data_IF_713176473720
#
_entry.id   IF_713176473720
#
_cell.length_a   1.000
_cell.length_b   1.000
_cell.length_c   1.000
_cell.angle_alpha   90.00
_cell.angle_beta   90.00
_cell.angle_gamma   90.00
#
_symmetry.space_group_name_H-M   'P 1'
#
loop_
_entity.id
_entity.type
_entity.pdbx_description
1 polymer ?
#
# COMPACT_ATOMS: atom_id res chain seq x y z
N UNK A 1 -0.66 5.55 16.63
CA UNK A 1 -0.52 5.67 15.32
C UNK A 1 -1.27 4.94 14.19
N UNK A 2 -1.76 5.12 13.19
CA UNK A 2 -2.42 4.23 12.70
C UNK A 2 -1.94 3.68 11.72
N UNK A 3 -1.24 2.31 11.07
CA UNK A 3 -1.07 2.20 9.90
C UNK A 3 -2.02 1.29 9.07
N UNK A 4 -1.54 1.38 7.97
CA UNK A 4 -2.13 0.19 6.68
C UNK A 4 -2.30 -1.42 7.21
N UNK A 5 -1.29 -1.98 7.79
CA UNK A 5 -1.45 -2.87 8.49
C UNK A 5 -2.16 -3.01 9.96
N UNK A 6 -2.08 -1.80 11.15
CA UNK A 6 -2.95 -1.78 11.78
C UNK A 6 -4.43 -1.91 11.34
N UNK A 7 -4.91 -0.72 10.41
CA UNK A 7 -6.46 -1.00 10.15
C UNK A 7 -7.07 -2.32 9.41
N UNK A 8 -6.17 -2.95 8.54
CA UNK A 8 -6.20 -4.07 8.00
C UNK A 8 -6.66 -5.36 9.15
N UNK A 9 -5.75 -5.34 9.96
CA UNK A 9 -6.10 -6.00 11.06
C UNK A 9 -7.54 -5.92 11.80
N UNK A 10 -7.75 -4.83 11.73
CA UNK A 10 -8.65 -4.39 12.63
C UNK A 10 -10.57 -4.57 11.31
N UNK A 11 -10.14 -4.90 10.43
CA UNK A 11 -11.18 -5.06 8.95
C UNK A 11 -11.58 -3.79 8.28
N UNK A 12 -10.73 -3.05 9.02
CA UNK A 12 -11.03 -1.87 8.20
C UNK A 12 -10.15 -1.48 6.89
N UNK A 13 -10.78 -1.60 5.88
CA UNK A 13 -10.29 -0.80 4.54
C UNK A 13 -10.64 0.73 4.44
N UNK A 14 -9.47 1.59 4.28
CA UNK A 14 -8.77 2.24 4.08
C UNK A 14 -9.35 2.90 2.75
N UNK A 15 -9.13 4.17 2.52
CA UNK A 15 -9.28 5.02 0.97
C UNK A 15 -7.80 4.82 0.10
N UNK A 16 -6.63 4.49 0.82
CA UNK A 16 -5.39 4.05 0.26
C UNK A 16 -5.54 2.60 -0.11
N UNK A 17 -6.19 1.69 0.41
CA UNK A 17 -6.24 0.78 0.02
C UNK A 17 -7.46 -0.02 -0.95
N UNK A 18 -8.57 1.32 -0.61
CA UNK A 18 -9.46 0.94 -2.30
C UNK A 18 -8.99 1.47 -3.34
N UNK A 19 -8.03 2.84 -3.44
CA UNK A 19 -6.86 2.85 -4.65
C UNK A 19 -6.64 1.64 -5.17
N UNK A 20 -5.50 1.18 -4.05
CA UNK A 20 -4.20 0.19 -4.78
C UNK A 20 -5.31 -1.36 -5.23
N UNK A 21 -6.43 -1.43 -4.54
CA UNK A 21 -6.88 -2.64 -4.64
C UNK A 21 -7.91 -2.38 -6.36
N UNK A 22 -8.19 -1.39 -6.55
CA UNK A 22 -8.73 -0.41 -8.33
C UNK A 22 -7.84 -0.75 -9.44
N UNK A 23 -6.20 -0.44 -8.98
CA UNK A 23 -5.28 -0.11 -9.96
C UNK A 23 -4.31 -1.07 -10.14
N UNK A 24 -4.94 -2.44 -9.27
CA UNK A 24 -4.46 -4.04 -9.49
C UNK A 24 -5.51 -4.53 -9.76
N UNK A 25 -6.64 -4.51 -9.73
CA UNK A 25 -7.94 -5.14 -10.48
C UNK A 25 -8.30 -6.51 -9.65
N UNK A 26 -8.09 -5.99 -8.25
CA UNK A 26 -7.99 -6.97 -7.10
C UNK A 26 -9.58 -6.41 -5.75
N UNK A 27 -9.99 -7.45 -5.02
CA UNK A 27 -10.85 -7.29 -4.50
C UNK A 27 -10.43 -6.76 -3.71
N UNK A 28 -11.24 -5.95 -1.97
CA UNK A 28 -11.03 -5.55 -0.99
C UNK A 28 -10.70 -6.84 -0.06
N UNK A 29 -11.52 -7.54 -0.21
CA UNK A 29 -11.59 -8.65 1.12
C UNK A 29 -10.16 -9.86 0.48
N UNK A 30 -9.82 -9.69 -0.75
CA UNK A 30 -8.79 -10.66 -0.88
C UNK A 30 -7.62 -9.71 -0.68
N UNK A 31 -7.39 -8.22 -0.59
CA UNK A 31 -6.19 -7.24 -0.49
C UNK A 31 -5.65 -7.58 1.44
N UNK A 32 -7.39 -7.02 2.13
CA UNK A 32 -7.17 -7.13 3.41
C UNK A 32 -6.16 -8.15 4.16
N UNK A 33 -6.67 -9.42 4.14
CA UNK A 33 -5.99 -10.27 5.19
C UNK A 33 -4.45 -10.45 4.64
N UNK A 34 -4.39 -10.07 2.82
CA UNK A 34 -2.68 -10.10 2.80
C UNK A 34 -2.13 -8.81 3.04
N UNK A 35 -2.53 -7.81 3.26
CA UNK A 35 -1.77 -6.55 4.29
C UNK A 35 -1.83 -6.88 5.91
N UNK A 36 -3.01 -7.62 6.35
CA UNK A 36 -2.99 -8.11 7.91
C UNK A 36 -1.66 -9.45 7.96
N UNK A 37 -1.50 -10.02 7.40
CA UNK A 37 -0.44 -10.65 6.96
C UNK A 37 1.14 -10.51 7.07
N UNK A 38 1.08 -9.50 6.49
CA UNK A 38 2.53 -8.34 5.89
C UNK A 38 2.53 -8.84 4.77
N UNK A 39 1.89 -9.70 3.61
CA UNK A 39 2.14 -10.34 2.66
C UNK A 39 2.30 -8.88 1.59
N UNK A 40 1.34 -8.16 1.87
CA UNK A 40 1.17 -6.94 0.83
C UNK A 40 1.36 -5.83 2.09
N UNK A 41 2.13 -4.41 0.93
CA UNK A 41 2.23 -3.67 2.13
C UNK A 41 2.10 -2.34 1.09
N UNK A 42 1.20 -0.91 1.33
CA UNK A 42 0.93 -0.18 0.82
C UNK A 42 1.52 1.20 2.03
N UNK A 43 2.87 1.64 1.52
CA UNK A 43 3.84 2.93 1.69
C UNK A 43 2.68 4.43 1.91
N UNK A 44 2.53 4.29 2.95
CA UNK A 44 1.66 5.80 2.98
C UNK A 44 1.70 6.52 4.30
N UNK A 45 2.78 7.21 4.03
CA UNK A 45 3.32 8.52 5.29
C UNK A 45 2.82 9.25 5.25
N UNK A 46 1.94 9.50 6.84
CA UNK A 46 0.68 10.78 6.95
C UNK A 46 1.15 11.92 6.95
N UNK A 47 2.55 12.20 7.08
CA UNK A 47 3.95 13.02 7.28
C UNK A 47 4.73 13.50 6.01
N UNK A 48 4.22 12.90 5.46
CA UNK A 48 4.77 13.17 3.26
C UNK A 48 3.67 14.05 3.27
N UNK A 49 3.91 15.39 2.91
CA UNK A 49 3.10 17.01 2.23
C UNK A 49 2.77 16.39 1.17
N UNK A 50 3.17 15.71 0.21
CA UNK A 50 2.99 15.79 -1.18
C UNK A 50 1.67 14.19 -1.29
N UNK A 51 0.99 14.96 -2.11
CA UNK A 51 -0.08 14.27 -2.55
C UNK A 51 0.57 13.10 -3.68
N UNK A 52 0.46 11.59 -3.46
CA UNK A 52 1.38 10.91 -3.87
C UNK A 52 -0.21 9.49 -4.22
N UNK A 53 0.15 8.87 -5.33
CA UNK A 53 -0.92 8.10 -5.78
C UNK A 53 -0.02 6.66 -4.96
N UNK A 54 -1.09 6.32 -4.36
CA UNK A 54 -0.73 4.80 -3.44
C UNK A 54 -0.29 3.93 -4.29
N UNK A 55 0.52 2.93 -3.97
CA UNK A 55 1.13 1.90 -4.40
C UNK A 55 1.18 0.58 -3.74
N UNK A 56 0.49 -0.38 -4.05
CA UNK A 56 0.66 -2.27 -3.21
C UNK A 56 1.84 -2.68 -3.72
N UNK A 57 2.44 -2.83 -2.63
CA UNK A 57 3.62 -3.84 -2.87
C UNK A 57 3.70 -5.27 -2.35
N UNK A 58 3.73 -6.06 -2.47
CA UNK A 58 3.76 -7.60 -2.58
C UNK A 58 3.71 -8.73 -3.74
N UNK A 59 3.35 -9.97 -3.10
CA UNK A 59 3.02 -10.96 -4.02
C UNK A 59 1.63 -11.19 -4.15
N UNK A 60 1.77 -11.07 -5.63
CA UNK A 60 0.34 -11.37 -6.00
C UNK A 60 -0.57 -10.00 -6.96
N UNK A 61 0.53 -9.19 -6.79
CA UNK A 61 0.20 -7.69 -7.42
C UNK A 61 1.45 -8.02 -8.45
N UNK A 62 1.28 -6.47 -9.27
CA UNK A 62 1.89 -5.91 -11.00
C UNK A 62 3.52 -6.01 -10.11
N UNK A 63 4.72 -6.50 -10.61
CA UNK A 63 5.91 -6.74 -9.98
C UNK A 63 6.27 -4.64 -10.27
N UNK A 64 6.81 -4.70 -9.22
CA UNK A 64 6.81 -2.64 -8.99
C UNK A 64 8.45 -2.51 -9.17
N UNK A 65 9.26 -1.34 -9.40
CA UNK A 65 10.86 -0.86 -9.68
C UNK A 65 10.91 0.10 -8.80
N UNK A 66 11.70 0.22 -7.93
CA UNK A 66 12.24 1.32 -7.58
C UNK A 66 13.91 2.22 -8.01
N UNK A 67 14.17 3.45 -8.05
CA UNK A 67 14.83 3.80 -9.04
C UNK A 67 15.41 4.89 -8.05
N UNK A 68 17.03 4.40 -8.17
CA UNK A 68 17.32 5.82 -6.99
C UNK A 68 17.85 7.21 -7.53
N UNK A 69 17.75 8.33 -7.28
CA UNK A 69 18.19 9.34 -7.67
C UNK A 69 18.56 10.17 -6.59
N UNK A 70 20.12 11.01 -7.08
CA UNK A 70 20.50 11.40 -6.05
C UNK A 70 22.21 12.09 -6.69
N UNK A 71 22.69 13.35 -6.35
CA UNK A 71 24.02 13.51 -6.90
C UNK A 71 24.60 13.76 -5.53
N UNK A 72 26.06 13.12 -5.90
CA UNK A 72 26.98 12.96 -5.14
C UNK A 72 27.85 14.74 -5.68
N UNK A 73 27.85 15.36 -4.18
CA UNK A 73 28.49 16.75 -4.88
C UNK A 73 30.18 16.48 -3.58
#
# INVERSE_FOLDING_TARGET
>A
MATQMSSARRGIATDEMKQVAKDEDVTLDWLLPKIASGSIIVPSNNVRPQKIHNVGIGKGMKTKVNVNIGTST
#
